data_IF_085115198999
#
_entry.id   IF_085115198999
#
_cell.length_a   1.000
_cell.length_b   1.000
_cell.length_c   1.000
_cell.angle_alpha   90.00
_cell.angle_beta   90.00
_cell.angle_gamma   90.00
#
_symmetry.space_group_name_H-M   'P 1'
#
loop_
_entity.id
_entity.type
_entity.pdbx_description
1 polymer ?
#
# COMPACT_ATOMS: atom_id res chain seq x y z
N UNK A 1 52.94 -2.87 -3.29
CA UNK A 1 51.19 -3.44 -3.36
C UNK A 1 50.23 -2.44 -3.23
N UNK A 2 49.29 -2.70 -4.36
CA UNK A 2 48.40 -1.62 -4.84
C UNK A 2 47.41 -1.33 -3.50
N UNK A 3 47.07 -0.40 -2.68
CA UNK A 3 46.34 0.27 -1.77
C UNK A 3 45.01 -0.46 -1.80
N UNK A 4 44.24 -1.40 -1.46
CA UNK A 4 42.95 -1.94 -1.67
C UNK A 4 42.26 -0.75 -1.21
N UNK A 5 41.44 -0.42 -1.92
CA UNK A 5 40.12 0.55 -1.94
C UNK A 5 38.88 0.01 -1.60
N UNK A 6 38.25 0.44 -0.71
CA UNK A 6 36.63 0.46 0.00
C UNK A 6 35.77 0.38 -1.53
N UNK A 7 34.86 -0.75 -1.92
CA UNK A 7 34.25 -0.99 -2.47
C UNK A 7 32.88 0.17 -2.85
N UNK A 8 32.73 0.62 -1.58
CA UNK A 8 31.74 1.93 -0.99
C UNK A 8 32.03 2.78 -1.40
N UNK A 9 33.12 3.63 -0.63
CA UNK A 9 33.86 4.54 -0.84
C UNK A 9 34.80 5.40 -1.30
N UNK A 10 35.56 4.33 -1.62
CA UNK A 10 36.58 4.48 -2.81
C UNK A 10 37.66 4.72 -1.58
N UNK A 11 37.76 5.08 -0.42
CA UNK A 11 38.91 5.23 0.45
C UNK A 11 39.82 3.96 0.87
N UNK A 12 40.88 3.81 1.47
CA UNK A 12 41.44 2.76 1.78
C UNK A 12 40.73 1.81 2.53
N UNK A 13 41.15 0.48 2.30
CA UNK A 13 40.30 -0.44 3.27
C UNK A 13 41.11 -0.30 4.99
N UNK A 14 40.49 -0.88 5.89
CA UNK A 14 41.00 -0.88 6.87
C UNK A 14 42.09 -1.92 7.30
N UNK A 15 43.07 -1.66 8.05
CA UNK A 15 44.41 -2.37 8.19
C UNK A 15 44.21 -3.24 9.46
N UNK A 16 43.08 -3.35 9.75
CA UNK A 16 42.66 -4.52 10.84
C UNK A 16 42.30 -5.65 10.11
N UNK A 17 42.21 -6.75 10.56
CA UNK A 17 41.20 -7.99 10.06
C UNK A 17 39.96 -8.01 11.07
N UNK A 18 39.15 -7.76 10.10
CA UNK A 18 37.11 -8.28 10.90
C UNK A 18 36.98 -9.12 11.60
N UNK A 19 37.57 -10.33 10.59
CA UNK A 19 36.94 -11.94 11.35
C UNK A 19 38.11 -12.73 11.35
N UNK A 20 38.02 -13.13 12.99
CA UNK A 20 38.91 -13.84 13.07
C UNK A 20 37.69 -15.05 13.61
N UNK A 21 38.11 -16.03 12.26
CA UNK A 21 36.99 -17.43 12.83
C UNK A 21 37.64 -18.06 13.73
N UNK A 22 36.96 -18.91 14.44
CA UNK A 22 37.37 -20.22 15.29
C UNK A 22 38.72 -20.85 14.42
N UNK A 23 39.04 -20.51 13.72
CA UNK A 23 39.97 -21.23 12.66
C UNK A 23 41.14 -20.21 12.62
N UNK A 24 42.56 -20.08 13.14
CA UNK A 24 43.87 -19.68 13.56
C UNK A 24 43.59 -18.24 13.62
N UNK A 25 44.13 -17.54 14.13
CA UNK A 25 44.57 -15.80 13.72
C UNK A 25 45.40 -15.52 12.28
N UNK A 26 44.99 -15.10 11.53
CA UNK A 26 46.24 -14.96 9.94
C UNK A 26 45.57 -15.41 8.94
N UNK A 27 44.41 -16.31 8.89
CA UNK A 27 43.60 -16.66 7.73
C UNK A 27 43.02 -15.92 6.44
N UNK A 28 42.81 -14.25 6.90
CA UNK A 28 42.00 -13.39 5.98
C UNK A 28 42.90 -12.18 6.25
N UNK A 29 43.20 -11.51 4.56
CA UNK A 29 43.40 -10.21 4.54
C UNK A 29 42.62 -9.15 5.84
N UNK A 30 43.72 -8.24 5.77
CA UNK A 30 43.01 -6.91 6.73
C UNK A 30 42.18 -6.42 5.94
N UNK A 31 41.28 -5.64 6.43
CA UNK A 31 40.19 -4.70 5.82
C UNK A 31 39.02 -5.38 4.67
N UNK A 32 39.02 -7.20 4.78
CA UNK A 32 38.14 -7.94 4.42
C UNK A 32 36.89 -8.16 5.17
N UNK A 33 35.39 -7.86 4.63
CA UNK A 33 34.36 -8.07 5.04
C UNK A 33 33.72 -8.98 4.71
N UNK A 34 32.58 -9.86 6.16
CA UNK A 34 31.83 -11.02 5.35
C UNK A 34 30.73 -10.17 5.83
N UNK A 35 29.10 -11.49 5.64
CA UNK A 35 28.17 -11.55 6.54
C UNK A 35 27.82 -10.47 7.42
N UNK A 36 28.66 -11.09 8.66
CA UNK A 36 28.45 -10.40 9.80
C UNK A 36 28.91 -9.05 10.06
N UNK A 37 29.63 -8.51 9.15
CA UNK A 37 30.06 -7.04 8.99
C UNK A 37 29.16 -6.30 8.17
N UNK A 38 28.84 -6.77 6.99
CA UNK A 38 28.49 -6.32 6.13
C UNK A 38 26.86 -7.06 5.40
N UNK A 39 25.56 -6.83 5.62
CA UNK A 39 24.78 -7.90 5.38
C UNK A 39 24.47 -7.89 3.92
N UNK A 40 23.96 -9.28 3.35
CA UNK A 40 23.58 -9.87 2.50
C UNK A 40 24.93 -10.41 1.77
N UNK A 41 25.93 -10.12 2.13
CA UNK A 41 27.50 -10.54 2.02
C UNK A 41 27.42 -12.16 1.71
N UNK A 42 28.15 -13.09 1.28
CA UNK A 42 28.23 -14.33 1.67
C UNK A 42 29.43 -14.76 2.94
N UNK A 43 28.96 -16.06 3.33
CA UNK A 43 30.26 -16.29 4.58
C UNK A 43 31.94 -16.47 3.96
N UNK A 44 32.40 -16.94 5.09
CA UNK A 44 34.07 -16.54 4.77
C UNK A 44 34.87 -17.85 3.97
N UNK A 45 34.11 -18.97 4.08
CA UNK A 45 34.35 -19.70 2.96
C UNK A 45 34.14 -19.59 1.75
N UNK A 46 33.65 -18.89 1.30
CA UNK A 46 32.10 -18.54 -0.43
C UNK A 46 33.37 -17.29 -1.13
N UNK A 47 34.31 -17.64 -1.70
CA UNK A 47 34.88 -16.75 -2.61
C UNK A 47 34.24 -16.90 -3.90
N UNK A 48 33.71 -17.14 -4.73
CA UNK A 48 33.67 -17.28 -6.14
C UNK A 48 32.34 -16.13 -5.97
N UNK A 49 32.21 -15.00 -5.16
CA UNK A 49 31.14 -14.34 -5.02
C UNK A 49 31.73 -12.98 -4.96
N UNK A 50 32.96 -12.62 -4.72
CA UNK A 50 33.83 -11.63 -4.60
C UNK A 50 34.69 -11.16 -5.71
N UNK A 51 34.79 -9.74 -6.07
CA UNK A 51 35.83 -9.33 -6.62
C UNK A 51 37.15 -9.51 -6.96
N UNK A 52 37.59 -9.94 -7.79
CA UNK A 52 38.77 -10.83 -8.39
C UNK A 52 39.05 -11.96 -7.50
N UNK A 53 38.15 -13.00 -6.98
CA UNK A 53 38.42 -14.21 -6.76
C UNK A 53 39.23 -13.94 -5.10
N UNK A 54 39.31 -13.03 -4.30
CA UNK A 54 39.51 -12.98 -3.20
C UNK A 54 38.05 -12.76 -2.36
N UNK A 55 38.55 -13.71 -0.94
CA UNK A 55 37.58 -13.83 0.02
C UNK A 55 37.73 -12.53 0.58
N UNK A 56 36.36 -12.26 1.07
CA UNK A 56 35.46 -11.05 1.79
C UNK A 56 35.67 -9.48 0.60
N UNK A 57 34.62 -8.77 1.17
CA UNK A 57 34.90 -7.42 0.19
C UNK A 57 35.94 -6.45 1.09
N UNK A 58 36.74 -5.77 0.21
CA UNK A 58 37.42 -4.33 1.23
C UNK A 58 36.40 -3.73 1.29
N UNK A 59 36.60 -2.69 2.43
CA UNK A 59 35.83 -1.85 3.56
C UNK A 59 37.07 -0.68 4.17
N UNK A 60 36.20 0.49 4.36
CA UNK A 60 37.01 1.57 4.96
C UNK A 60 36.01 1.56 6.27
N UNK A 61 36.83 1.82 7.42
CA UNK A 61 36.57 2.07 8.71
C UNK A 61 35.43 3.29 8.84
N UNK A 62 34.79 3.94 7.93
CA UNK A 62 33.91 4.71 7.95
C UNK A 62 32.46 4.21 7.11
N UNK A 63 32.91 3.33 5.99
CA UNK A 63 32.04 2.47 5.27
C UNK A 63 31.48 1.56 6.39
N UNK A 64 32.06 0.66 7.10
CA UNK A 64 31.91 -0.53 8.06
C UNK A 64 30.99 0.54 9.37
N UNK A 65 31.78 1.47 9.63
CA UNK A 65 30.67 2.28 10.76
C UNK A 65 29.23 2.63 10.51
N UNK A 66 29.12 3.21 9.70
CA UNK A 66 27.95 3.23 8.29
C UNK A 66 26.98 2.51 7.95
N UNK A 67 27.74 1.19 7.98
CA UNK A 67 26.75 0.12 7.71
C UNK A 67 26.24 -0.80 8.90
N UNK A 68 27.20 -0.45 10.06
CA UNK A 68 27.06 -1.48 11.65
C UNK A 68 25.84 -0.58 11.96
N UNK A 69 25.62 0.89 11.95
CA UNK A 69 24.63 1.71 12.39
C UNK A 69 23.61 1.92 11.65
N UNK A 70 23.50 1.24 10.23
CA UNK A 70 22.10 1.23 9.55
C UNK A 70 21.37 0.65 10.16
N UNK A 71 21.20 -0.44 10.87
CA UNK A 71 19.99 -0.72 11.54
C UNK A 71 19.37 -0.12 12.27
N UNK A 72 19.76 0.99 12.61
CA UNK A 72 19.37 2.16 13.97
C UNK A 72 18.07 3.07 13.29
N UNK A 73 18.83 3.33 11.99
CA UNK A 73 17.90 4.47 10.94
C UNK A 73 16.96 3.35 10.04
N UNK A 74 16.79 1.63 10.61
CA UNK A 74 15.94 1.21 9.95
C UNK A 74 14.55 0.64 11.10
N UNK A 75 13.78 0.24 10.38
CA UNK A 75 12.44 -0.45 11.11
C UNK A 75 12.55 -2.03 10.88
N UNK A 76 12.74 -2.53 12.39
CA UNK A 76 12.64 -4.14 12.39
C UNK A 76 11.03 -4.60 11.87
N UNK A 77 10.82 -5.18 10.92
CA UNK A 77 9.49 -5.75 10.77
C UNK A 77 9.59 -7.57 9.88
N UNK A 78 9.06 -8.45 10.51
CA UNK A 78 8.97 -9.52 10.29
C UNK A 78 9.84 -10.49 10.46
N UNK A 79 10.91 -9.61 11.23
CA UNK A 79 12.44 -10.44 11.18
C UNK A 79 13.14 -9.88 10.17
N UNK A 80 13.10 -8.83 9.71
CA UNK A 80 13.62 -8.33 8.37
C UNK A 80 14.28 -6.68 8.66
N UNK A 81 14.95 -6.43 8.41
CA UNK A 81 15.68 -4.68 8.45
C UNK A 81 14.42 -4.32 7.06
N UNK A 82 13.90 -3.24 8.11
CA UNK A 82 12.83 -2.39 6.75
C UNK A 82 13.95 -0.75 6.20
N UNK A 83 14.87 -0.78 5.69
CA UNK A 83 15.70 0.42 4.88
C UNK A 83 14.81 1.31 3.99
N UNK A 84 14.70 2.43 4.24
CA UNK A 84 14.14 3.34 3.45
C UNK A 84 15.07 4.28 2.36
N UNK A 85 14.87 4.22 1.56
CA UNK A 85 15.74 5.19 0.71
C UNK A 85 14.91 6.31 -0.19
N UNK A 86 14.98 7.41 -0.35
CA UNK A 86 14.80 8.11 -1.45
C UNK A 86 15.53 9.16 -1.95
N UNK A 87 15.17 9.71 -3.63
CA UNK A 87 16.24 10.92 -4.28
C UNK A 87 16.01 11.87 -3.42
N UNK A 88 15.14 12.11 -2.14
CA UNK A 88 15.21 13.71 -1.57
C UNK A 88 16.02 13.28 -0.42
N UNK A 89 17.01 13.47 -0.33
CA UNK A 89 18.12 13.99 1.48
C UNK A 89 17.52 13.77 2.25
N UNK A 90 16.51 15.01 2.53
CA UNK A 90 15.92 15.44 3.86
C UNK A 90 14.70 14.01 4.36
N UNK A 91 13.95 13.37 3.09
CA UNK A 91 13.43 12.82 3.30
C UNK A 91 13.90 11.44 3.58
N UNK A 92 14.95 11.18 3.62
CA UNK A 92 15.43 9.96 4.01
C UNK A 92 15.96 10.30 5.11
N UNK A 93 16.51 11.33 5.46
CA UNK A 93 17.04 12.03 6.83
C UNK A 93 15.92 11.81 7.72
N UNK A 94 14.53 12.08 7.49
CA UNK A 94 13.54 11.93 8.47
C UNK A 94 12.53 10.46 8.56
N UNK A 95 13.21 9.71 7.77
CA UNK A 95 12.41 8.33 7.69
C UNK A 95 13.89 7.82 8.92
N UNK A 96 14.76 8.07 8.74
CA UNK A 96 16.16 7.78 9.25
C UNK A 96 15.99 8.04 11.19
N UNK A 97 15.74 9.44 11.29
CA UNK A 97 15.31 9.95 12.09
C UNK A 97 13.98 9.65 13.33
N UNK A 98 13.18 8.97 12.27
CA UNK A 98 11.75 8.42 13.01
C UNK A 98 12.57 7.04 13.42
N UNK A 99 13.19 6.33 12.70
CA UNK A 99 13.12 5.11 12.89
C UNK A 99 13.99 5.29 14.41
N UNK A 100 15.01 5.87 13.99
CA UNK A 100 16.19 6.34 15.30
C UNK A 100 15.82 6.16 16.58
N UNK A 101 14.36 7.23 16.75
CA UNK A 101 13.34 7.90 17.48
C UNK A 101 13.24 6.27 18.43
N UNK A 102 12.35 5.78 17.59
CA UNK A 102 11.69 4.52 17.88
C UNK A 102 12.46 3.61 18.51
N UNK A 103 13.82 2.88 17.83
CA UNK A 103 14.37 2.29 18.13
C UNK A 103 15.21 2.04 19.39
N UNK A 104 15.83 3.64 19.13
CA UNK A 104 16.31 4.04 21.02
C UNK A 104 15.37 3.69 22.11
N UNK A 105 13.84 4.05 22.12
CA UNK A 105 13.32 3.73 23.10
C UNK A 105 12.77 2.02 23.53
N UNK A 106 13.05 1.69 22.52
CA UNK A 106 12.62 0.36 22.16
C UNK A 106 13.91 -0.41 23.01
N UNK A 107 14.87 -0.21 22.44
CA UNK A 107 15.95 -0.40 23.33
C UNK A 107 16.57 -0.59 24.60
N UNK A 108 15.72 0.73 25.57
CA UNK A 108 15.65 1.31 26.49
C UNK A 108 14.52 0.54 27.44
N UNK A 109 13.52 0.14 26.76
CA UNK A 109 12.58 -0.65 27.45
C UNK A 109 12.78 -2.00 27.39
N UNK A 110 13.85 -2.70 26.56
CA UNK A 110 14.22 -4.35 26.37
C UNK A 110 15.37 -4.25 27.16
N UNK A 111 16.13 -3.52 27.44
CA UNK A 111 17.52 -3.13 28.57
C UNK A 111 16.63 -3.01 30.10
N UNK A 112 15.82 -2.50 30.31
CA UNK A 112 14.83 -2.93 31.37
C UNK A 112 13.92 -3.85 31.79
N UNK A 113 13.66 -4.30 30.97
CA UNK A 113 12.80 -5.71 31.19
C UNK A 113 13.74 -6.50 30.72
N UNK A 114 14.90 -6.91 30.74
CA UNK A 114 16.26 -7.47 30.57
C UNK A 114 16.06 -8.88 29.28
N UNK A 115 15.29 -7.90 28.17
CA UNK A 115 15.49 -8.43 27.05
C UNK A 115 16.39 -8.33 25.73
N UNK A 116 17.37 -8.94 25.57
CA UNK A 116 17.81 -8.88 23.99
C UNK A 116 17.81 -8.87 23.21
N UNK A 117 16.78 -8.90 22.94
CA UNK A 117 15.36 -8.98 21.72
C UNK A 117 15.05 -7.23 21.25
N UNK A 118 15.77 -6.60 20.24
CA UNK A 118 14.57 -5.62 19.40
C UNK A 118 13.34 -5.71 19.36
N UNK A 119 12.38 -5.43 19.67
CA UNK A 119 10.88 -5.46 19.11
C UNK A 119 10.39 -5.39 18.21
N UNK A 120 9.75 -5.68 17.34
CA UNK A 120 8.86 -5.71 16.19
C UNK A 120 7.98 -4.63 16.11
N UNK A 121 8.34 -3.93 14.87
CA UNK A 121 7.58 -3.02 14.62
C UNK A 121 5.91 -3.52 14.80
N UNK A 122 5.07 -2.54 15.02
CA UNK A 122 3.55 -2.75 15.30
C UNK A 122 2.86 -2.62 14.09
N UNK A 123 3.64 -2.53 13.41
CA UNK A 123 2.73 -2.85 11.41
C UNK A 123 3.35 -3.76 10.27
N UNK A 124 3.06 -4.09 9.89
CA UNK A 124 3.79 -4.59 8.49
C UNK A 124 4.15 -3.88 7.51
N UNK A 125 5.68 -4.34 6.96
CA UNK A 125 6.46 -3.26 6.31
C UNK A 125 6.02 -2.23 5.50
N UNK A 126 5.12 -2.74 4.34
CA UNK A 126 4.28 -1.79 3.40
C UNK A 126 3.33 -0.84 4.55
N UNK A 127 2.87 -1.42 5.11
CA UNK A 127 1.73 -0.11 6.09
C UNK A 127 2.25 0.48 7.07
N UNK A 128 3.77 0.21 7.47
CA UNK A 128 4.81 0.94 8.02
C UNK A 128 5.62 2.27 7.09
N UNK A 129 5.59 1.70 6.10
CA UNK A 129 6.46 2.97 5.06
C UNK A 129 5.36 4.10 5.16
N UNK A 130 3.86 3.65 4.07
CA UNK A 130 2.65 4.35 4.17
C UNK A 130 2.25 5.40 5.58
N UNK A 131 2.46 4.53 6.20
CA UNK A 131 1.95 5.36 7.85
C UNK A 131 3.06 6.47 8.09
N UNK A 132 4.06 5.95 7.93
CA UNK A 132 5.40 7.54 8.11
C UNK A 132 5.62 7.93 6.80
N UNK A 133 5.17 7.82 5.95
CA UNK A 133 5.22 8.46 4.95
C UNK A 133 4.14 9.84 5.12
N UNK A 134 2.87 9.44 5.05
CA UNK A 134 2.19 10.17 5.71
C UNK A 134 2.13 11.18 6.87
N UNK A 135 2.66 10.51 8.53
CA UNK A 135 3.15 11.28 9.25
C UNK A 135 4.56 12.61 9.17
N UNK A 136 5.54 12.17 8.01
CA UNK A 136 6.69 13.03 7.45
C UNK A 136 6.03 14.02 6.92
N UNK A 137 4.95 13.55 5.69
CA UNK A 137 4.49 14.52 4.71
C UNK A 137 3.52 15.70 5.54
N UNK A 138 2.78 15.47 6.66
CA UNK A 138 2.05 15.93 7.49
C UNK A 138 3.07 16.78 8.23
N UNK A 139 3.86 16.73 8.55
CA UNK A 139 5.13 17.66 9.69
C UNK A 139 6.04 18.56 8.47
N UNK A 140 5.95 18.22 7.40
CA UNK A 140 6.46 18.80 6.42
C UNK A 140 5.34 20.09 6.47
N UNK A 141 4.38 19.86 5.73
CA UNK A 141 2.88 20.99 5.33
C UNK A 141 3.13 21.92 6.62
N UNK A 142 3.06 21.40 7.83
CA UNK A 142 3.19 21.95 8.74
C UNK A 142 4.73 23.12 9.05
N UNK A 143 5.59 22.74 8.82
CA UNK A 143 6.86 23.33 8.59
C UNK A 143 7.10 23.98 7.75
N UNK A 144 6.01 24.13 6.83
CA UNK A 144 6.18 24.75 5.22
C UNK A 144 7.36 24.29 4.65
N UNK A 145 7.90 23.05 4.19
CA UNK A 145 9.07 23.09 3.80
C UNK A 145 9.06 23.54 2.75
N UNK A 146 9.97 23.49 1.61
CA UNK A 146 9.80 23.43 -0.14
C UNK A 146 9.79 22.05 -0.15
N UNK A 147 8.33 21.68 -0.52
CA UNK A 147 8.19 20.53 -1.38
C UNK A 147 9.04 19.85 -2.89
N UNK A 148 10.15 19.37 -2.34
CA UNK A 148 10.23 18.75 -4.18
C UNK A 148 9.93 17.55 -4.12
N UNK A 149 9.53 17.27 -5.60
CA UNK A 149 8.59 16.12 -5.85
C UNK A 149 10.05 14.94 -5.13
N UNK A 150 9.46 13.56 -5.03
CA UNK A 150 10.37 12.12 -4.73
C UNK A 150 9.67 11.15 -4.98
N UNK A 151 10.09 10.14 -5.26
CA UNK A 151 10.43 8.83 -4.95
C UNK A 151 11.29 7.92 -3.89
N UNK A 152 10.24 7.07 -3.33
CA UNK A 152 10.48 6.32 -1.87
C UNK A 152 10.56 4.59 -2.44
N UNK A 153 11.78 3.91 -1.78
CA UNK A 153 12.49 2.68 -2.45
C UNK A 153 12.50 2.22 -0.93
N UNK A 154 11.88 1.09 -0.20
CA UNK A 154 11.75 0.58 0.73
C UNK A 154 12.38 -0.94 0.04
N UNK A 155 13.73 -1.31 1.19
CA UNK A 155 14.58 -2.31 0.94
C UNK A 155 14.07 -3.37 2.65
N UNK A 156 13.46 -4.79 2.02
CA UNK A 156 13.08 -4.96 3.08
C UNK A 156 13.92 -6.34 3.36
N UNK A 157 14.97 -6.50 3.70
CA UNK A 157 16.44 -6.92 3.90
C UNK A 157 16.20 -8.23 5.02
N UNK A 158 17.08 -9.57 4.83
CA UNK A 158 17.24 -10.75 5.75
C UNK A 158 18.50 -10.52 5.46
N UNK A 159 19.33 -11.01 7.00
CA UNK A 159 20.37 -11.56 6.76
C UNK A 159 20.67 -12.99 7.83
N UNK A 160 19.84 -13.19 7.95
CA UNK A 160 19.25 -14.74 8.46
C UNK A 160 20.21 -16.23 7.82
N UNK A 161 20.26 -15.60 6.47
CA UNK A 161 21.39 -17.04 5.35
C UNK A 161 20.63 -18.01 5.28
N UNK A 162 19.12 -18.07 5.64
CA UNK A 162 18.20 -18.74 5.34
C UNK A 162 17.46 -18.64 4.64
N UNK A 163 17.25 -17.54 4.41
CA UNK A 163 16.75 -16.91 2.81
C UNK A 163 16.85 -17.46 1.45
N UNK A 164 16.18 -17.90 0.49
CA UNK A 164 16.35 -18.20 -0.59
C UNK A 164 16.24 -17.30 -1.58
N UNK A 165 16.52 -16.78 -2.54
CA UNK A 165 16.57 -15.96 -3.41
C UNK A 165 15.38 -16.16 -4.74
N UNK A 166 15.12 -17.51 -4.54
CA UNK A 166 14.46 -18.29 -5.62
C UNK A 166 13.05 -18.55 -4.90
N UNK A 167 13.26 -18.43 -3.63
CA UNK A 167 11.89 -18.80 -2.43
C UNK A 167 10.94 -17.22 -2.07
N UNK A 168 9.77 -17.10 -3.30
CA UNK A 168 8.86 -16.54 -3.36
C UNK A 168 8.26 -15.91 -2.01
N UNK A 169 8.19 -17.12 -0.91
CA UNK A 169 7.64 -16.80 0.53
C UNK A 169 9.28 -16.40 1.12
N UNK A 170 10.01 -16.65 0.85
CA UNK A 170 10.59 -16.17 1.82
C UNK A 170 12.55 -15.52 1.53
N UNK A 171 12.00 -14.42 0.48
CA UNK A 171 13.62 -14.18 -0.33
C UNK A 171 14.22 -13.11 1.01
N UNK A 172 15.44 -12.72 0.40
CA UNK A 172 16.74 -12.42 1.16
C UNK A 172 15.97 -10.78 1.52
N UNK A 173 15.42 -10.39 0.10
CA UNK A 173 15.78 -8.69 0.30
C UNK A 173 13.76 -8.74 -1.20
N UNK A 174 13.21 -7.97 -0.69
CA UNK A 174 12.03 -7.29 -0.77
C UNK A 174 12.04 -5.78 -1.43
N UNK A 175 11.46 -5.55 -2.41
CA UNK A 175 11.74 -4.24 -2.82
C UNK A 175 9.97 -3.61 -2.83
N UNK A 176 10.25 -2.33 -2.24
CA UNK A 176 8.78 -1.87 -1.80
C UNK A 176 8.78 0.19 -2.47
N UNK A 177 8.20 0.13 -3.81
CA UNK A 177 8.66 0.98 -4.76
C UNK A 177 7.06 2.01 -4.34
N UNK A 178 7.48 3.32 -4.61
CA UNK A 178 6.33 4.36 -4.30
C UNK A 178 6.86 5.42 -5.42
N UNK A 179 6.63 5.23 -6.79
CA UNK A 179 6.79 6.43 -7.83
C UNK A 179 6.09 7.87 -7.40
N UNK A 180 6.53 8.56 -8.13
CA UNK A 180 6.61 10.29 -8.10
C UNK A 180 4.72 10.46 -8.00
N UNK A 181 4.18 9.64 -8.96
CA UNK A 181 2.33 9.76 -8.78
C UNK A 181 2.04 9.69 -7.36
N UNK A 182 2.37 8.22 -6.94
CA UNK A 182 1.68 8.09 -5.88
C UNK A 182 2.16 8.37 -4.23
N UNK A 183 3.51 9.16 -4.57
CA UNK A 183 3.93 10.34 -3.21
C UNK A 183 3.23 11.56 -3.01
N UNK A 184 2.92 11.96 -4.89
CA UNK A 184 2.10 13.25 -4.84
C UNK A 184 0.95 13.12 -4.60
N UNK A 185 0.89 11.74 -5.16
CA UNK A 185 -0.91 11.55 -4.35
C UNK A 185 -1.03 11.45 -2.62
N UNK A 186 0.13 11.00 -2.18
CA UNK A 186 -0.21 10.76 -0.82
C UNK A 186 0.38 12.16 0.13
N UNK A 187 0.89 13.05 -0.87
CA UNK A 187 1.32 14.48 -0.11
C UNK A 187 0.14 15.48 -0.01
N UNK A 188 -0.60 15.05 -1.48
CA UNK A 188 -2.10 15.88 -1.49
C UNK A 188 -2.87 15.82 -0.66
N UNK A 189 -3.11 14.11 -0.44
CA UNK A 189 -3.98 13.87 0.71
C UNK A 189 -4.09 14.16 2.05
N UNK A 190 -2.91 14.57 2.76
CA UNK A 190 -2.68 15.10 3.74
C UNK A 190 -3.17 16.50 4.13
N UNK A 191 -3.91 17.37 2.84
CA UNK A 191 -4.32 19.07 2.95
C UNK A 191 -5.82 18.78 3.51
N UNK A 192 -5.91 19.65 4.51
CA UNK A 192 -6.96 19.72 5.18
C UNK A 192 -8.81 19.32 4.41
N UNK A 193 -8.44 19.56 3.05
CA UNK A 193 -9.72 19.51 1.96
C UNK A 193 -10.22 17.77 1.75
N UNK A 194 -8.88 16.86 1.92
CA UNK A 194 -9.03 15.67 1.75
C UNK A 194 -8.85 14.28 3.11
N UNK A 195 -8.04 14.83 3.97
CA UNK A 195 -7.51 14.10 5.40
C UNK A 195 -8.47 13.71 6.25
N UNK A 196 -9.70 14.44 6.47
CA UNK A 196 -10.60 13.69 7.31
C UNK A 196 -11.73 12.59 6.57
N UNK A 197 -11.46 12.47 5.62
CA UNK A 197 -12.12 11.80 4.44
C UNK A 197 -11.24 10.40 4.36
N UNK A 198 -10.17 10.71 3.55
CA UNK A 198 -8.93 9.50 3.24
C UNK A 198 -8.77 8.79 4.81
N UNK A 199 -8.60 9.42 5.81
CA UNK A 199 -8.82 8.65 7.34
C UNK A 199 -9.73 7.96 7.60
N UNK A 200 -10.88 8.86 7.71
CA UNK A 200 -12.54 7.65 7.29
C UNK A 200 -12.56 6.65 6.06
N UNK A 201 -11.60 6.39 4.97
CA UNK A 201 -11.54 5.56 4.57
C UNK A 201 -10.53 4.18 5.17
N UNK A 202 -9.22 4.83 5.52
CA UNK A 202 -8.32 3.99 6.02
C UNK A 202 -8.54 3.58 7.65
N UNK A 203 -9.40 3.72 8.08
CA UNK A 203 -10.44 3.01 9.70
C UNK A 203 -10.70 2.25 9.16
N UNK A 204 -11.22 1.91 7.75
CA UNK A 204 -12.17 0.71 7.60
C UNK A 204 -11.22 -0.13 6.47
N UNK A 205 -10.04 -0.04 6.93
CA UNK A 205 -9.52 -1.39 5.49
C UNK A 205 -8.06 -1.39 6.99
N UNK A 206 -8.43 -1.95 7.84
CA UNK A 206 -7.43 -2.24 9.58
C UNK A 206 -8.10 -3.44 9.20
N UNK A 207 -7.11 -4.76 9.39
CA UNK A 207 -7.23 -5.78 9.41
C UNK A 207 -7.86 -6.34 10.63
N UNK A 208 -9.01 -6.95 11.03
CA UNK A 208 -10.08 -7.04 11.99
C UNK A 208 -9.50 -8.00 13.13
N UNK A 209 -9.64 -7.28 14.57
CA UNK A 209 -8.84 -8.70 15.24
C UNK A 209 -9.68 -9.90 14.94
N UNK A 210 -8.76 -10.66 15.09
CA UNK A 210 -9.29 -12.32 15.04
C UNK A 210 -10.07 -12.67 16.82
N UNK A 211 -11.28 -13.05 16.15
CA UNK A 211 -11.83 -13.59 17.89
C UNK A 211 -10.99 -14.73 17.82
N UNK A 212 -10.61 -14.48 19.62
CA UNK A 212 -9.79 -15.94 20.14
C UNK A 212 -10.69 -17.40 19.84
N UNK A 213 -9.81 -17.76 18.79
CA UNK A 213 -10.56 -19.72 19.22
C UNK A 213 -10.42 -20.03 19.69
N UNK A 214 -12.08 -20.38 20.83
CA UNK A 214 -11.99 -20.87 21.79
C UNK A 214 -11.68 -22.67 21.46
N UNK A 215 -10.41 -22.90 21.61
CA UNK A 215 -9.82 -24.09 21.75
C UNK A 215 -10.60 -24.94 22.52
N UNK A 216 -11.33 -26.10 22.11
CA UNK A 216 -12.25 -26.83 22.63
C UNK A 216 -10.98 -27.32 23.43
N UNK A 217 -11.52 -28.28 24.54
CA UNK A 217 -10.51 -28.56 26.29
C UNK A 217 -9.57 -30.04 25.33
N UNK A 218 -9.87 -30.59 24.50
CA UNK A 218 -8.95 -32.18 23.88
C UNK A 218 -7.98 -31.04 22.97
N UNK A 219 -8.13 -30.60 22.28
CA UNK A 219 -6.36 -30.65 21.54
C UNK A 219 -5.42 -29.70 22.33
N UNK A 220 -4.25 -30.23 23.11
CA UNK A 220 -3.47 -29.98 23.71
C UNK A 220 -2.03 -30.20 22.67
N UNK A 221 -1.24 -29.21 22.31
CA UNK A 221 -0.29 -29.28 21.82
C UNK A 221 0.98 -30.16 22.41
N UNK A 222 1.58 -30.86 21.99
CA UNK A 222 2.64 -31.44 22.08
C UNK A 222 3.75 -30.82 22.72
N UNK A 223 4.46 -30.61 23.91
CA UNK A 223 5.65 -29.56 24.61
C UNK A 223 6.53 -29.21 23.94
N UNK A 224 6.99 -28.40 23.23
CA UNK A 224 7.90 -27.54 22.75
C UNK A 224 8.29 -26.84 23.69
N UNK A 225 10.08 -27.39 24.25
CA UNK A 225 10.87 -27.05 25.25
C UNK A 225 10.62 -25.56 25.85
N UNK A 226 10.40 -25.38 27.13
CA UNK A 226 10.81 -23.68 27.50
C UNK A 226 11.93 -23.11 27.42
N UNK A 227 12.53 -22.25 26.56
CA UNK A 227 13.15 -20.89 26.98
C UNK A 227 12.42 -20.11 27.52
N UNK A 228 12.43 -20.15 28.58
CA UNK A 228 11.68 -18.55 29.55
C UNK A 228 11.96 -17.45 29.16
N UNK A 229 11.33 -16.52 28.16
CA UNK A 229 11.22 -15.40 28.19
C UNK A 229 9.91 -14.87 28.33
N UNK A 230 9.04 -14.33 29.45
CA UNK A 230 7.64 -14.05 29.38
C UNK A 230 7.41 -13.06 27.96
N UNK A 231 6.19 -13.13 27.18
CA UNK A 231 5.49 -12.56 26.16
C UNK A 231 5.55 -10.99 26.50
N UNK A 232 6.11 -10.09 26.49
CA UNK A 232 5.27 -8.89 26.41
C UNK A 232 4.73 -8.68 25.81
N UNK A 233 3.68 -7.51 26.61
CA UNK A 233 2.55 -7.72 26.01
C UNK A 233 1.86 -7.07 24.48
N UNK A 234 1.74 -8.53 23.73
CA UNK A 234 1.45 -7.98 22.57
C UNK A 234 1.10 -6.67 22.21
N UNK A 235 1.35 -6.25 21.19
CA UNK A 235 0.65 -5.15 20.78
C UNK A 235 -0.73 -5.51 20.11
N UNK A 236 -1.67 -4.88 20.58
CA UNK A 236 -3.01 -5.98 19.96
C UNK A 236 -3.94 -5.00 19.15
N UNK A 237 -2.96 -4.16 18.19
CA UNK A 237 -3.02 -3.13 17.22
C UNK A 237 -2.91 -4.36 16.01
N UNK A 238 -4.06 -3.93 14.84
CA UNK A 238 -3.71 -4.67 13.70
C UNK A 238 -2.53 -4.08 13.05
N UNK A 239 -1.26 -5.11 12.77
CA UNK A 239 -0.64 -4.70 11.96
C UNK A 239 -0.55 -4.33 10.28
N UNK A 240 -1.66 -4.77 9.65
CA UNK A 240 -2.06 -4.59 8.23
C UNK A 240 -2.91 -3.55 8.05
N UNK A 241 -2.90 -2.90 6.97
CA UNK A 241 -3.75 -1.73 6.65
C UNK A 241 -3.59 -2.17 5.30
N UNK A 242 -5.03 -3.28 4.75
CA UNK A 242 -4.96 -3.44 3.24
C UNK A 242 -4.98 -1.68 2.04
N UNK A 243 -5.63 -1.10 2.49
CA UNK A 243 -5.60 0.05 1.67
C UNK A 243 -3.83 0.93 1.29
N UNK A 244 -3.40 0.58 2.40
CA UNK A 244 -1.70 0.72 2.40
C UNK A 244 -1.36 0.12 1.22
N UNK A 245 -1.20 -1.47 1.40
CA UNK A 245 -1.06 -2.76 1.17
C UNK A 245 -0.93 -2.72 -0.39
N UNK A 246 -2.30 -2.11 -0.77
CA UNK A 246 -2.62 -2.58 -2.25
C UNK A 246 -1.98 -0.79 -2.93
N UNK A 247 -1.58 0.08 -2.37
CA UNK A 247 -1.04 1.20 -3.10
C UNK A 247 -0.24 0.64 -4.03
N UNK A 248 0.75 -0.33 -3.34
CA UNK A 248 1.91 -1.03 -4.35
C UNK A 248 1.21 -1.64 -5.29
N UNK A 249 0.26 -1.91 -5.96
CA UNK A 249 -0.01 -2.46 -7.15
C UNK A 249 -0.72 -2.04 -8.33
N UNK A 250 -0.24 0.19 -7.69
CA UNK A 250 -0.84 1.14 -8.21
C UNK A 250 0.38 1.12 -9.68
N UNK A 251 -0.04 1.87 -10.31
CA UNK A 251 -1.44 2.06 -11.43
C UNK A 251 -2.20 0.59 -12.13
N UNK A 252 -1.30 -0.35 -11.98
CA UNK A 252 -1.77 -1.64 -12.74
C UNK A 252 -3.06 -2.12 -12.14
N UNK A 253 -3.42 -2.31 -10.61
CA UNK A 253 -4.60 -2.39 -9.98
C UNK A 253 -5.43 -1.32 -9.49
N UNK A 254 -5.54 -0.28 -10.46
CA UNK A 254 -6.48 0.89 -10.34
C UNK A 254 -7.78 0.79 -10.21
N UNK A 255 -8.19 0.01 -11.27
CA UNK A 255 -9.42 -0.13 -11.61
C UNK A 255 -9.96 -0.90 -9.92
N UNK A 256 -9.20 -1.88 -10.08
CA UNK A 256 -9.65 -2.94 -8.33
C UNK A 256 -9.64 -1.77 -6.73
N UNK A 257 -8.88 -1.23 -7.07
CA UNK A 257 -8.34 -0.42 -6.45
C UNK A 257 -9.27 1.01 -6.16
N UNK A 258 -9.94 1.89 -6.81
CA UNK A 258 -11.01 2.47 -7.24
C UNK A 258 -12.36 2.17 -6.60
N UNK A 259 -12.79 0.40 -7.31
CA UNK A 259 -13.94 -0.19 -6.65
C UNK A 259 -13.91 -0.89 -5.05
N UNK A 260 -12.59 -0.95 -4.64
CA UNK A 260 -12.78 -1.49 -3.21
C UNK A 260 -12.96 -0.01 -2.50
N UNK A 261 -11.76 0.67 -2.87
CA UNK A 261 -11.66 1.66 -1.43
C UNK A 261 -12.66 3.35 -1.80
N UNK A 262 -12.82 3.69 -2.99
CA UNK A 262 -13.70 5.01 -3.26
C UNK A 262 -14.95 4.56 -3.48
N UNK A 263 -15.54 3.21 -3.96
CA UNK A 263 -16.74 2.46 -4.48
C UNK A 263 -17.14 2.22 -3.56
N UNK A 264 -16.68 1.32 -2.50
CA UNK A 264 -17.11 0.60 -1.38
C UNK A 264 -17.60 -0.98 -1.73
N UNK A 265 -17.45 -1.19 -3.04
CA UNK A 265 -17.44 -2.53 -3.18
C UNK A 265 -16.67 -3.79 -2.55
N UNK A 266 -17.61 -4.58 -1.25
CA UNK A 266 -16.40 -5.97 -1.10
C UNK A 266 -16.32 -6.82 -1.56
N UNK A 267 -15.20 -7.66 -1.19
CA UNK A 267 -14.51 -8.74 -1.62
C UNK A 267 -14.81 -9.96 -0.76
N UNK A 268 -15.80 -10.88 -1.28
CA UNK A 268 -16.40 -12.09 -0.43
C UNK A 268 -15.43 -13.24 -0.20
N UNK A 269 -14.61 -13.48 -1.16
CA UNK A 269 -13.44 -14.56 -1.54
C UNK A 269 -12.39 -14.20 -1.10
N UNK A 270 -11.80 -13.89 0.45
CA UNK A 270 -11.43 -13.29 1.25
C UNK A 270 -10.83 -14.10 3.04
N UNK A 271 -9.98 -13.76 3.70
CA UNK A 271 -10.03 -14.09 5.07
C UNK A 271 -11.14 -13.58 5.35
N UNK A 272 -11.38 -14.38 6.98
CA UNK A 272 -12.34 -13.87 7.50
C UNK A 272 -12.15 -12.16 8.44
N UNK A 273 -10.76 -12.32 8.14
CA UNK A 273 -10.14 -11.08 9.35
C UNK A 273 -9.77 -9.95 8.39
N UNK A 274 -10.19 -9.71 6.92
CA UNK A 274 -9.88 -8.71 6.01
C UNK A 274 -10.99 -8.04 6.15
N UNK A 275 -11.36 -6.75 6.60
CA UNK A 275 -12.60 -6.14 6.62
C UNK A 275 -12.94 -5.38 5.59
N UNK A 276 -12.58 -5.82 3.72
CA UNK A 276 -13.25 -5.55 3.28
C UNK A 276 -13.88 -6.32 2.37
N UNK A 277 -14.77 -7.22 3.41
CA UNK A 277 -15.86 -8.22 2.98
C UNK A 277 -17.34 -7.57 3.67
N UNK A 278 -16.90 -6.95 4.69
CA UNK A 278 -17.97 -6.06 5.76
C UNK A 278 -18.39 -4.71 4.38
N UNK A 279 -17.76 -4.40 3.36
CA UNK A 279 -18.17 -3.41 3.07
C UNK A 279 -19.57 -3.29 1.96
N UNK A 280 -20.17 -2.39 1.86
CA UNK A 280 -21.62 -2.16 1.74
C UNK A 280 -21.98 -0.70 1.49
N UNK A 281 -23.05 -0.65 0.83
CA UNK A 281 -23.28 0.76 0.13
C UNK A 281 -24.17 1.45 1.42
N UNK A 282 -24.76 0.23 2.36
CA UNK A 282 -25.70 0.92 3.39
C UNK A 282 -24.95 1.37 4.21
N UNK A 283 -23.94 1.02 4.93
CA UNK A 283 -22.97 1.04 5.56
C UNK A 283 -21.70 2.76 5.29
N UNK A 284 -21.35 2.36 3.51
CA UNK A 284 -20.30 3.59 3.91
C UNK A 284 -20.63 4.51 2.19
N UNK A 285 -21.82 4.67 2.02
CA UNK A 285 -22.24 5.21 1.33
C UNK A 285 -21.46 6.83 1.32
N UNK A 286 -21.67 7.34 2.90
CA UNK A 286 -20.85 8.60 3.19
C UNK A 286 -19.70 8.94 3.25
N UNK A 287 -18.90 7.52 2.75
CA UNK A 287 -17.36 7.58 2.53
C UNK A 287 -17.28 7.40 1.47
N UNK A 288 -17.99 7.29 0.53
CA UNK A 288 -17.93 7.39 -1.29
C UNK A 288 -17.86 8.90 -1.52
N UNK A 289 -16.47 9.33 -1.74
CA UNK A 289 -16.59 11.08 -2.02
C UNK A 289 -15.63 11.30 -3.39
N UNK A 290 -16.25 12.02 -3.98
CA UNK A 290 -15.35 12.19 -5.88
C UNK A 290 -14.56 12.88 -5.46
N UNK A 291 -14.29 13.94 -4.55
CA UNK A 291 -12.93 14.46 -4.60
C UNK A 291 -11.95 13.71 -4.29
N UNK A 292 -11.76 12.63 -3.54
CA UNK A 292 -10.96 11.50 -3.67
C UNK A 292 -10.47 11.18 -4.37
N UNK A 293 -11.31 10.74 -5.40
CA UNK A 293 -11.45 9.93 -6.47
C UNK A 293 -10.89 10.75 -7.97
N UNK A 294 -11.26 11.66 -7.76
CA UNK A 294 -10.70 13.20 -8.91
C UNK A 294 -9.18 13.08 -8.71
N UNK A 295 -9.06 13.70 -7.11
CA UNK A 295 -7.39 13.59 -6.96
C UNK A 295 -6.67 12.39 -7.42
N UNK A 296 -7.23 11.14 -7.46
CA UNK A 296 -6.63 9.84 -7.36
C UNK A 296 -6.53 9.73 -9.38
N UNK A 297 -7.50 10.01 -10.05
CA UNK A 297 -7.65 10.51 -11.40
C UNK A 297 -6.82 11.49 -11.56
N UNK A 298 -6.49 12.11 -11.28
CA UNK A 298 -5.40 13.55 -11.99
C UNK A 298 -4.14 13.07 -11.37
N UNK A 299 -4.05 12.33 -10.32
CA UNK A 299 -2.45 12.08 -9.77
C UNK A 299 -1.83 10.78 -9.66
N UNK A 300 -2.85 9.86 -9.87
CA UNK A 300 -2.31 8.66 -10.37
C UNK A 300 -2.41 8.26 -11.46
N UNK A 301 -3.84 8.32 -12.30
CA UNK A 301 -4.10 8.04 -13.36
C UNK A 301 -3.92 8.72 -14.42
N UNK A 302 -2.81 9.97 -14.39
CA UNK A 302 -2.90 10.98 -15.17
C UNK A 302 -4.12 11.48 -16.35
N UNK A 303 -5.49 10.83 -16.09
CA UNK A 303 -6.41 11.10 -16.44
C UNK A 303 -6.67 12.62 -17.15
N UNK A 304 -7.00 12.86 -18.05
CA UNK A 304 -7.32 14.63 -18.99
C UNK A 304 -8.57 15.02 -17.95
N UNK A 305 -8.26 16.19 -17.24
CA UNK A 305 -9.48 16.98 -16.60
C UNK A 305 -10.80 16.77 -17.53
N UNK A 306 -10.83 16.83 -18.94
CA UNK A 306 -11.78 17.51 -19.46
C UNK A 306 -13.01 15.65 -19.64
N UNK A 307 -12.19 14.56 -19.33
CA UNK A 307 -12.98 13.85 -19.23
C UNK A 307 -13.43 12.86 -17.93
N UNK A 308 -12.44 13.90 -16.58
CA UNK A 308 -13.33 13.88 -15.23
C UNK A 308 -14.30 14.67 -14.96
N UNK A 309 -14.53 16.05 -15.82
CA UNK A 309 -15.40 16.68 -15.72
C UNK A 309 -16.67 15.73 -16.72
N UNK A 310 -16.39 15.25 -17.23
CA UNK A 310 -17.23 14.09 -18.25
C UNK A 310 -17.89 13.36 -17.56
N UNK A 311 -17.41 12.76 -17.08
CA UNK A 311 -17.92 11.50 -15.83
C UNK A 311 -18.35 12.29 -14.93
N UNK A 312 -17.79 13.43 -14.15
CA UNK A 312 -18.49 13.99 -13.08
C UNK A 312 -20.13 14.68 -13.87
N UNK A 313 -20.68 14.95 -14.85
CA UNK A 313 -21.37 15.61 -15.58
C UNK A 313 -22.37 14.34 -15.45
N UNK A 314 -22.31 13.40 -16.20
CA UNK A 314 -22.71 12.25 -16.30
C UNK A 314 -23.44 11.61 -15.16
N UNK A 315 -22.42 11.39 -13.96
CA UNK A 315 -22.87 11.24 -12.91
C UNK A 315 -24.35 11.73 -12.59
N UNK A 316 -23.92 13.15 -12.06
CA UNK A 316 -24.94 13.98 -12.14
C UNK A 316 -26.16 13.85 -12.20
N UNK A 317 -26.00 13.39 -13.88
CA UNK A 317 -27.36 13.43 -14.67
C UNK A 317 -28.24 12.10 -14.59
N UNK A 318 -27.16 11.27 -14.51
CA UNK A 318 -27.98 10.15 -13.81
C UNK A 318 -28.38 9.87 -12.44
N UNK A 319 -27.36 10.71 -11.62
CA UNK A 319 -28.23 10.43 -10.36
C UNK A 319 -29.84 11.72 -10.20
N UNK A 320 -29.73 12.50 -10.76
CA UNK A 320 -30.74 13.72 -10.53
C UNK A 320 -32.01 12.47 -11.28
N UNK A 321 -32.07 11.95 -12.65
CA UNK A 321 -33.24 11.02 -13.29
C UNK A 321 -33.22 9.79 -12.44
N UNK A 322 -32.35 9.57 -11.67
CA UNK A 322 -32.78 7.80 -10.61
C UNK A 322 -33.74 8.99 -9.49
N UNK A 323 -33.35 9.93 -8.68
CA UNK A 323 -33.66 10.36 -7.86
C UNK A 323 -35.28 11.16 -8.24
N UNK A 324 -35.43 11.83 -9.51
CA UNK A 324 -36.22 11.93 -9.80
C UNK A 324 -37.56 11.38 -10.57
N UNK A 325 -37.42 10.30 -11.15
CA UNK A 325 -38.58 8.78 -11.79
C UNK A 325 -38.46 7.39 -10.91
N UNK A 326 -37.62 7.96 -9.73
CA UNK A 326 -37.14 6.92 -8.87
C UNK A 326 -36.99 5.38 -9.32
N UNK A 327 -35.94 5.81 -10.82
CA UNK A 327 -35.99 4.04 -11.19
C UNK A 327 -34.68 3.52 -10.24
N UNK A 328 -35.46 2.48 -9.39
CA UNK A 328 -34.22 1.67 -9.22
C UNK A 328 -33.91 0.73 -9.70
N UNK A 329 -34.57 0.11 -10.57
CA UNK A 329 -34.36 -0.70 -11.43
C UNK A 329 -32.79 -0.74 -12.40
N UNK A 330 -32.66 0.91 -13.15
CA UNK A 330 -31.98 1.21 -13.16
C UNK A 330 -30.31 1.06 -12.62
N UNK A 331 -30.63 2.00 -11.30
CA UNK A 331 -29.75 2.12 -10.32
C UNK A 331 -29.38 0.62 -10.06
N UNK A 332 -29.97 -0.41 -9.50
CA UNK A 332 -29.75 -1.44 -9.06
C UNK A 332 -29.12 -2.62 -10.51
N UNK A 333 -29.30 -2.10 -11.89
CA UNK A 333 -28.55 -2.45 -12.73
C UNK A 333 -27.32 -2.11 -13.30
N UNK A 334 -26.98 -0.73 -13.02
CA UNK A 334 -26.05 0.33 -13.24
C UNK A 334 -24.39 -0.45 -12.08
N UNK A 335 -25.50 -0.85 -11.18
CA UNK A 335 -24.53 -1.15 -10.20
C UNK A 335 -24.20 -2.46 -10.01
N UNK A 336 -24.79 -3.55 -10.17
CA UNK A 336 -24.77 -4.72 -9.99
C UNK A 336 -24.04 -5.43 -11.66
N UNK A 337 -23.77 -5.07 -12.53
CA UNK A 337 -23.93 -5.49 -13.51
C UNK A 337 -22.45 -5.31 -14.18
N UNK A 338 -21.23 -6.22 -14.11
CA UNK A 338 -19.92 -6.21 -14.62
C UNK A 338 -19.73 -6.86 -15.25
N UNK A 339 -20.24 -7.73 -16.37
CA UNK A 339 -19.50 -8.51 -17.22
C UNK A 339 -20.10 -7.77 -18.69
N UNK A 340 -21.36 -7.67 -18.54
CA UNK A 340 -22.26 -7.23 -19.85
C UNK A 340 -22.30 -6.43 -20.23
N UNK A 341 -21.42 -5.47 -21.22
CA UNK A 341 -21.85 -3.90 -21.90
C UNK A 341 -22.65 -3.63 -22.36
N UNK A 342 -23.39 -4.74 -23.43
CA UNK A 342 -24.68 -4.45 -24.07
C UNK A 342 -25.63 -4.18 -23.14
N UNK A 343 -25.78 -4.56 -21.97
CA UNK A 343 -27.02 -4.75 -20.22
C UNK A 343 -26.65 -3.21 -20.27
N UNK A 344 -25.19 -2.61 -19.86
CA UNK A 344 -25.65 -1.42 -19.22
C UNK A 344 -25.68 0.08 -20.41
N UNK A 345 -25.56 -0.69 -21.75
CA UNK A 345 -25.44 0.43 -23.26
C UNK A 345 -27.20 0.41 -22.75
N UNK A 346 -27.75 -0.40 -23.09
CA UNK A 346 -29.11 -0.75 -23.05
C UNK A 346 -29.92 0.10 -22.13
N UNK A 347 -29.19 -0.06 -20.42
CA UNK A 347 -29.73 0.81 -19.65
C UNK A 347 -29.62 2.01 -19.82
N UNK A 348 -28.54 2.53 -20.50
CA UNK A 348 -28.70 4.31 -20.36
C UNK A 348 -29.50 4.48 -22.00
N UNK A 349 -29.52 3.67 -22.85
CA UNK A 349 -30.50 3.85 -24.04
C UNK A 349 -32.16 3.96 -23.56
N UNK A 350 -32.67 2.99 -22.68
CA UNK A 350 -34.02 3.37 -21.63
C UNK A 350 -34.09 4.34 -20.66
N UNK A 351 -33.22 5.04 -20.56
CA UNK A 351 -32.87 6.26 -19.68
C UNK A 351 -33.25 7.52 -20.42
N UNK A 352 -32.49 7.09 -21.29
CA UNK A 352 -32.71 8.40 -22.95
C UNK A 352 -34.52 8.02 -22.74
N UNK A 353 -35.19 6.67 -23.45
CA UNK A 353 -36.13 6.87 -23.65
C UNK A 353 -37.11 7.20 -22.99
N UNK A 354 -37.31 7.23 -22.24
CA UNK A 354 -37.92 7.16 -20.40
C UNK A 354 -38.09 9.29 -20.56
N UNK A 355 -36.96 9.76 -20.86
CA UNK A 355 -37.21 11.02 -21.01
C UNK A 355 -37.81 11.56 -22.15
N UNK A 356 -37.30 11.19 -23.29
CA UNK A 356 -37.79 11.34 -24.14
C UNK A 356 -39.52 11.48 -24.31
N UNK A 357 -39.84 10.21 -23.51
CA UNK A 357 -41.61 10.24 -23.82
C UNK A 357 -41.95 10.87 -22.86
N UNK A 358 -41.24 11.42 -21.86
CA UNK A 358 -41.63 12.87 -21.39
C UNK A 358 -41.38 14.47 -21.52
N UNK A 359 -41.10 13.92 -22.73
CA UNK A 359 -40.66 15.54 -23.57
C UNK A 359 -39.21 16.45 -23.02
N UNK A 360 -38.44 15.65 -22.59
CA UNK A 360 -37.35 16.12 -21.93
C UNK A 360 -36.22 15.56 -22.76
N UNK A 361 -35.17 16.37 -22.33
CA UNK A 361 -33.57 16.18 -23.59
C UNK A 361 -33.07 14.91 -22.75
N UNK A 362 -32.66 14.42 -23.61
CA UNK A 362 -31.74 13.00 -23.44
C UNK A 362 -30.61 13.43 -22.29
N UNK A 363 -30.20 12.15 -21.38
CA UNK A 363 -29.20 12.22 -20.43
C UNK A 363 -27.85 12.21 -21.49
N UNK A 364 -27.97 11.56 -21.94
CA UNK A 364 -27.07 10.23 -22.54
C UNK A 364 -26.56 11.14 -24.00
N UNK A 365 -25.76 12.17 -24.04
CA UNK A 365 -25.85 11.94 -25.91
C UNK A 365 -24.57 11.33 -26.74
N UNK A 366 -24.09 11.62 -27.92
CA UNK A 366 -23.32 10.59 -28.11
C UNK A 366 -21.91 11.04 -28.14
N UNK A 367 -21.28 12.31 -27.86
CA UNK A 367 -20.23 12.85 -27.58
C UNK A 367 -19.68 12.66 -26.23
N UNK A 368 -20.65 12.84 -25.56
CA UNK A 368 -20.51 12.67 -24.08
C UNK A 368 -20.26 11.23 -23.41
N UNK A 369 -20.80 10.10 -24.20
CA UNK A 369 -21.11 9.01 -24.26
C UNK A 369 -19.61 8.03 -24.56
N UNK A 370 -18.93 8.38 -25.64
CA UNK A 370 -17.87 7.94 -26.46
C UNK A 370 -16.41 8.71 -25.27
N UNK A 371 -16.93 10.26 -25.24
CA UNK A 371 -15.79 10.50 -23.74
C UNK A 371 -15.57 9.41 -22.37
N UNK A 372 -16.82 9.31 -22.20
CA UNK A 372 -16.77 8.19 -21.15
C UNK A 372 -16.33 6.88 -20.86
N UNK A 373 -16.85 6.34 -21.97
CA UNK A 373 -17.16 4.52 -22.26
C UNK A 373 -16.13 3.90 -23.02
N UNK A 374 -15.37 5.16 -24.31
CA UNK A 374 -14.60 4.64 -25.61
C UNK A 374 -13.43 5.29 -25.50
N UNK A 375 -13.22 6.21 -24.75
CA UNK A 375 -11.81 6.47 -24.61
C UNK A 375 -10.87 5.68 -24.06
N UNK A 376 -10.16 5.69 -25.24
CA UNK A 376 -9.00 4.67 -25.59
C UNK A 376 -8.17 5.01 -24.03
N UNK A 377 -7.08 3.86 -23.35
CA UNK A 377 -5.81 4.46 -22.70
C UNK A 377 -5.11 4.09 -23.85
N UNK A 378 -3.35 4.02 -23.21
CA UNK A 378 -2.27 4.48 -23.46
C UNK A 378 -2.12 3.06 -24.95
N UNK A 379 -2.99 1.78 -24.16
CA UNK A 379 -2.69 0.59 -25.35
C UNK A 379 -3.99 0.91 -26.27
N UNK A 380 -4.65 1.30 -26.28
CA UNK A 380 -5.56 1.58 -27.12
C UNK A 380 -7.12 0.76 -26.98
N UNK A 381 -6.82 0.47 -25.36
CA UNK A 381 -7.83 -0.39 -25.19
C UNK A 381 -8.92 0.26 -24.29
N UNK A 382 -10.39 0.99 -24.47
CA UNK A 382 -11.27 0.92 -23.44
C UNK A 382 -11.46 0.10 -22.29
N UNK A 383 -11.48 0.59 -20.94
CA UNK A 383 -12.39 0.12 -19.66
C UNK A 383 -13.27 0.31 -19.33
N UNK A 384 -14.57 0.55 -20.49
CA UNK A 384 -16.08 0.51 -19.90
C UNK A 384 -16.52 0.18 -18.70
N UNK A 385 -15.74 -0.41 -17.66
CA UNK A 385 -16.22 -0.83 -16.66
C UNK A 385 -15.54 0.21 -15.37
N UNK A 386 -14.46 0.19 -15.59
CA UNK A 386 -13.04 1.53 -14.89
C UNK A 386 -14.67 2.95 -15.38
N UNK A 387 -14.81 3.49 -16.27
CA UNK A 387 -15.74 4.21 -16.81
C UNK A 387 -17.01 4.23 -15.69
N UNK A 388 -17.76 3.19 -15.77
CA UNK A 388 -18.89 2.92 -15.34
C UNK A 388 -18.56 2.87 -13.44
N UNK A 389 -17.85 2.43 -12.83
CA UNK A 389 -17.47 2.79 -11.82
C UNK A 389 -17.51 3.55 -11.12
N UNK A 390 -16.80 4.79 -12.12
CA UNK A 390 -16.25 6.17 -12.05
C UNK A 390 -17.41 6.67 -11.45
N UNK A 391 -18.44 6.86 -13.02
CA UNK A 391 -20.09 7.47 -13.07
C UNK A 391 -20.92 7.00 -12.02
N UNK A 392 -20.22 6.04 -11.50
CA UNK A 392 -21.32 5.19 -10.07
C UNK A 392 -20.99 5.61 -8.75
N UNK A 393 -19.77 6.23 -8.90
CA UNK A 393 -19.11 6.68 -7.37
C UNK A 393 -19.78 8.11 -7.50
N UNK A 394 -19.85 9.20 -8.14
CA UNK A 394 -20.10 10.67 -8.42
C UNK A 394 -21.70 10.20 -8.17
N UNK A 395 -23.03 8.91 -9.29
CA UNK A 395 -24.22 9.14 -8.46
C UNK A 395 -24.22 8.77 -7.35
N UNK A 396 -23.75 8.12 -6.43
CA UNK A 396 -23.63 7.24 -5.36
C UNK A 396 -23.87 8.61 -4.13
N UNK A 397 -22.34 9.52 -4.58
CA UNK A 397 -22.54 10.44 -3.62
C UNK A 397 -23.47 12.07 -3.63
N UNK A 398 -24.27 11.73 -5.03
CA UNK A 398 -24.83 12.99 -4.90
C UNK A 398 -26.28 12.06 -4.73
N UNK A 399 -26.54 10.75 -4.78
CA UNK A 399 -28.24 10.20 -4.40
C UNK A 399 -27.86 9.96 -3.07
N UNK A 400 -26.55 9.62 -2.13
CA UNK A 400 -26.37 10.18 -0.79
C UNK A 400 -26.81 11.59 -0.05
N UNK A 401 -26.86 12.73 -1.11
CA UNK A 401 -26.54 14.20 -0.80
C UNK A 401 -28.05 14.57 -1.05
N UNK A 402 -28.63 14.01 -1.96
CA UNK A 402 -30.36 13.57 -2.08
C UNK A 402 -31.06 12.84 -0.66
N UNK A 403 -30.57 12.37 -0.16
CA UNK A 403 -31.08 11.50 0.77
C UNK A 403 -31.84 10.19 0.36
N UNK A 404 -31.37 9.76 -1.09
CA UNK A 404 -32.14 8.66 -1.83
C UNK A 404 -32.14 7.55 -1.09
N UNK A 405 -30.59 7.30 -1.03
CA UNK A 405 -29.75 6.21 -0.02
C UNK A 405 -30.88 5.45 1.00
N UNK A 406 -30.91 6.83 1.66
CA UNK A 406 -31.76 6.16 3.27
C UNK A 406 -33.37 6.40 2.87
N UNK A 407 -33.94 6.78 1.74
CA UNK A 407 -35.64 6.40 1.64
C UNK A 407 -35.49 5.29 0.96
N UNK A 408 -34.61 4.47 0.50
CA UNK A 408 -34.66 3.31 -0.44
C UNK A 408 -33.26 2.57 -0.18
N UNK A 409 -33.46 1.35 1.20
CA UNK A 409 -32.50 0.61 1.99
C UNK A 409 -32.66 -0.41 1.23
N UNK A 410 -34.09 -1.08 0.70
CA UNK A 410 -34.55 -1.97 0.23
C UNK A 410 -34.08 -2.05 -1.37
N UNK A 411 -33.77 -0.91 -1.95
CA UNK A 411 -33.21 -0.85 -3.56
C UNK A 411 -31.47 -1.23 -3.48
N UNK A 412 -30.64 -1.10 -2.08
CA UNK A 412 -29.36 -0.84 -2.29
C UNK A 412 -29.27 -2.67 -2.52
N UNK A 413 -28.59 -2.92 -3.66
CA UNK A 413 -27.78 -4.00 -3.97
C UNK A 413 -27.31 -4.77 -3.26
N UNK A 414 -27.39 -6.09 -2.69
CA UNK A 414 -26.22 -6.85 -1.91
C UNK A 414 -25.59 -7.58 -3.52
N UNK A 415 -24.15 -7.33 -3.22
CA UNK A 415 -23.69 -7.58 -4.31
C UNK A 415 -23.36 -8.87 -4.49
N UNK A 416 -23.52 -9.85 -5.23
CA UNK A 416 -23.73 -11.14 -5.38
C UNK A 416 -22.39 -12.21 -5.46
N UNK A 417 -22.25 -12.89 -4.95
CA UNK A 417 -21.41 -14.18 -5.06
C UNK A 417 -20.94 -13.90 -6.33
N UNK A 418 -21.62 -14.47 -7.47
CA UNK A 418 -21.02 -14.40 -8.69
C UNK A 418 -20.45 -13.36 -9.97
N UNK A 419 -20.84 -12.06 -8.64
CA UNK A 419 -20.69 -10.86 -9.42
C UNK A 419 -18.54 -10.62 -9.34
N UNK A 420 -18.73 -11.11 -7.69
CA UNK A 420 -17.29 -11.14 -7.37
C UNK A 420 -15.96 -11.84 -8.33
N UNK A 421 -16.23 -13.03 -8.83
CA UNK A 421 -15.86 -14.09 -9.41
C UNK A 421 -15.07 -13.28 -10.70
N UNK A 422 -15.27 -12.24 -11.36
CA UNK A 422 -14.90 -11.77 -12.38
C UNK A 422 -13.70 -10.76 -11.85
N UNK A 423 -12.70 -11.08 -11.09
CA UNK A 423 -11.71 -10.38 -10.48
C UNK A 423 -10.53 -11.39 -10.39
N UNK A 424 -10.49 -12.16 -10.83
CA UNK A 424 -8.91 -12.74 -10.63
C UNK A 424 -8.69 -12.51 -12.45
#
# INVERSE_FOLDING_TARGET
MLEERCVFTGEPAVAVVLSAGEKEEGEYPPGRAFRHNVPMLTGEDVINFHPGGDAGLPISGMALLCIQALPLGCAKCGGKLLAVHSDNPELMHKFAAKFLKVNRDQVGLAQESGSSKLPEAGASAKTLLVETLLQIEQARRDERDEQRPYSVTAYHLSNSGQSNPLDARNPPLEMYHLPLELTDFLGAITHVEYRSDWQAVERRAWRMAQAEKKTSPEDKPRKRKATAEAPAKEDTRPRRNYLYEDLFALPGNARSFIRRYFLRIPIRNTFEDDPRRSYSLKSDASLVKWKLTQLFLERVMRMKTSRIERIRELGDALAEYVHEENDQKFFTTFYAEQRRYDVIRNALIKVNHARLKRGQPPVVKLDPYLEVFEDLDENGRSDWRLARDLVLIRMIERLYDLKWIEQHPDALPEVSDENAEAMA
#
